data_IF_100136283911
#
_entry.id   IF_100136283911
#
_cell.length_a   1.000
_cell.length_b   1.000
_cell.length_c   1.000
_cell.angle_alpha   90.00
_cell.angle_beta   90.00
_cell.angle_gamma   90.00
#
_symmetry.space_group_name_H-M   'P 1'
#
loop_
_entity.id
_entity.type
_entity.pdbx_description
1 polymer ?
#
# COMPACT_ATOMS: atom_id res chain seq x y z
N UNK A 1 15.50 -5.27 -10.34
CA UNK A 1 14.60 -5.03 -11.25
C UNK A 1 14.13 -6.55 -12.06
N UNK A 2 15.21 -6.98 -12.56
CA UNK A 2 14.70 -8.71 -13.07
C UNK A 2 13.60 -9.65 -11.60
N UNK A 3 14.53 -9.66 -10.52
CA UNK A 3 14.07 -10.52 -9.71
C UNK A 3 12.70 -9.91 -9.04
N UNK A 4 12.29 -8.53 -9.18
CA UNK A 4 11.18 -7.96 -8.47
C UNK A 4 9.93 -8.58 -9.44
N UNK A 5 10.61 -8.40 -10.90
CA UNK A 5 9.52 -8.18 -11.93
C UNK A 5 9.08 -10.10 -12.15
N UNK A 6 10.28 -11.02 -12.13
CA UNK A 6 10.07 -12.59 -11.84
C UNK A 6 8.84 -13.06 -10.38
N UNK A 7 9.40 -12.49 -9.50
CA UNK A 7 8.39 -12.60 -8.12
C UNK A 7 6.85 -12.36 -8.34
N UNK A 8 6.23 -11.32 -9.40
CA UNK A 8 5.14 -10.91 -9.48
C UNK A 8 4.89 -10.97 -11.16
N UNK A 9 5.36 -11.83 -11.88
CA UNK A 9 4.83 -12.32 -13.24
C UNK A 9 3.45 -13.06 -13.20
N UNK A 10 3.74 -13.83 -12.43
CA UNK A 10 2.61 -14.74 -13.25
C UNK A 10 0.88 -14.13 -11.95
N UNK A 11 1.16 -12.76 -11.55
CA UNK A 11 -0.13 -12.50 -11.01
C UNK A 11 -0.37 -11.36 -12.00
N UNK A 12 0.35 -10.26 -12.84
CA UNK A 12 0.51 -9.38 -13.22
C UNK A 12 0.37 -9.21 -14.60
N UNK A 13 0.59 -10.26 -15.53
CA UNK A 13 1.35 -10.15 -16.69
C UNK A 13 1.61 -9.01 -17.24
N UNK A 14 2.61 -8.61 -16.90
CA UNK A 14 3.38 -6.76 -17.17
C UNK A 14 4.47 -7.38 -18.23
N UNK A 15 4.74 -6.31 -19.09
CA UNK A 15 6.04 -6.53 -19.47
C UNK A 15 7.08 -5.87 -18.45
N UNK A 16 8.80 -6.62 -18.53
CA UNK A 16 9.75 -5.98 -17.72
C UNK A 16 9.63 -4.34 -17.98
N UNK A 17 9.08 -3.56 -19.04
CA UNK A 17 9.32 -2.44 -19.17
C UNK A 17 8.01 -1.82 -18.49
N UNK A 18 6.97 -2.17 -18.19
CA UNK A 18 5.64 -1.98 -17.27
C UNK A 18 5.94 -1.92 -16.04
N UNK A 19 6.74 -3.47 -16.00
CA UNK A 19 6.94 -3.60 -14.02
C UNK A 19 7.99 -2.09 -13.78
N UNK A 20 8.80 -1.73 -14.33
CA UNK A 20 10.15 -0.67 -14.37
C UNK A 20 9.04 0.59 -13.91
N UNK A 21 8.71 0.66 -15.24
CA UNK A 21 7.49 2.17 -14.75
C UNK A 21 6.46 2.01 -14.01
N UNK A 22 5.96 1.34 -13.34
CA UNK A 22 5.24 1.26 -11.88
C UNK A 22 6.08 1.40 -11.21
N UNK A 23 7.13 0.54 -11.06
CA UNK A 23 8.22 0.95 -9.73
C UNK A 23 8.84 2.34 -9.73
N UNK A 24 8.70 2.86 -10.73
CA UNK A 24 9.71 3.96 -11.12
C UNK A 24 8.63 5.23 -10.19
N UNK A 25 7.60 5.05 -10.76
CA UNK A 25 6.50 5.79 -10.56
C UNK A 25 6.12 5.54 -9.28
N UNK A 26 6.13 4.74 -8.56
CA UNK A 26 5.88 4.36 -7.08
C UNK A 26 6.98 4.77 -6.54
N UNK A 27 8.53 5.12 -6.78
CA UNK A 27 9.71 5.39 -6.29
C UNK A 27 9.03 6.92 -6.04
N UNK A 28 8.78 7.81 -7.33
CA UNK A 28 8.01 9.45 -7.83
C UNK A 28 7.21 9.53 -6.71
N UNK A 29 6.68 8.17 -6.64
CA UNK A 29 5.44 9.01 -5.38
C UNK A 29 5.74 8.61 -3.95
N UNK A 30 6.59 8.50 -3.83
CA UNK A 30 7.48 8.32 -2.08
C UNK A 30 6.64 6.91 -1.39
N UNK A 31 6.20 6.08 -2.55
CA UNK A 31 5.77 4.62 -2.00
C UNK A 31 6.60 3.31 -1.89
N UNK A 32 8.10 3.56 -2.44
CA UNK A 32 9.08 2.57 -2.61
C UNK A 32 10.19 3.57 -2.70
N UNK A 33 11.26 2.85 -1.39
CA UNK A 33 12.47 3.30 -1.63
C UNK A 33 13.58 2.27 -2.56
N UNK A 34 13.86 2.66 -2.94
CA UNK A 34 15.22 1.47 -4.12
C UNK A 34 16.72 1.86 -3.34
N UNK A 35 17.36 0.74 -2.82
CA UNK A 35 18.43 0.71 -2.19
C UNK A 35 19.76 -0.18 -3.27
N UNK A 36 20.68 -0.01 -3.37
CA UNK A 36 21.55 -1.13 -4.14
C UNK A 36 22.50 -1.55 -2.94
N UNK A 37 22.73 -2.73 -2.95
CA UNK A 37 23.23 -3.56 -1.81
C UNK A 37 24.06 -4.75 -2.92
N UNK A 38 25.16 -4.49 -2.90
CA UNK A 38 26.09 -5.47 -3.68
C UNK A 38 25.66 -6.05 -5.53
N UNK A 39 25.72 -4.70 -5.55
CA UNK A 39 25.01 -4.62 -6.92
C UNK A 39 23.81 -4.51 -7.89
N UNK A 40 22.82 -5.51 -6.41
CA UNK A 40 21.80 -5.80 -6.82
C UNK A 40 20.77 -4.36 -6.41
N UNK A 41 19.67 -4.48 -6.93
CA UNK A 41 18.15 -3.41 -6.26
C UNK A 41 17.83 -3.79 -5.70
N UNK A 42 17.46 -3.47 -4.80
CA UNK A 42 16.13 -3.57 -3.54
C UNK A 42 15.16 -2.45 -3.63
N UNK A 43 13.80 -3.11 -3.44
CA UNK A 43 12.86 -2.39 -3.33
C UNK A 43 11.91 -2.66 -2.05
N UNK A 44 11.95 -1.80 -1.59
CA UNK A 44 11.91 -1.62 -0.25
C UNK A 44 10.46 -0.59 0.03
N UNK A 45 8.96 -0.86 1.15
CA UNK A 45 7.57 -0.26 1.17
C UNK A 45 8.36 0.89 2.03
N UNK A 46 8.02 1.93 1.78
CA UNK A 46 8.10 3.30 1.88
C UNK A 46 7.10 3.22 2.90
N UNK A 47 5.90 3.16 2.95
CA UNK A 47 4.59 3.14 3.57
C UNK A 47 4.29 2.11 4.19
N UNK A 48 3.21 2.43 5.58
CA UNK A 48 2.92 1.25 5.96
C UNK A 48 1.74 0.77 5.37
N UNK A 49 1.75 -0.97 5.52
CA UNK A 49 0.38 -1.97 4.87
C UNK A 49 -0.87 -1.20 5.07
N UNK A 50 -0.78 -0.70 6.67
CA UNK A 50 -2.25 -0.16 7.15
C UNK A 50 -2.84 1.05 7.16
N UNK A 51 -1.32 1.99 6.82
CA UNK A 51 -2.22 3.37 6.42
C UNK A 51 -2.38 3.25 5.22
N UNK A 52 -1.85 2.55 4.12
CA UNK A 52 -2.21 2.04 2.83
C UNK A 52 -3.52 2.04 2.29
N UNK A 53 -4.37 0.84 3.35
CA UNK A 53 -5.18 0.75 3.27
C UNK A 53 -6.39 2.06 3.81
N UNK A 54 -6.41 2.20 4.84
CA UNK A 54 -6.77 2.99 5.31
C UNK A 54 -6.95 4.26 4.79
N UNK A 55 -5.93 4.67 3.99
CA UNK A 55 -6.06 5.74 2.75
C UNK A 55 -6.72 5.50 1.71
N UNK A 56 -6.84 3.89 1.20
CA UNK A 56 -7.56 3.94 -0.22
C UNK A 56 -8.77 3.21 0.38
N UNK A 57 -9.35 2.85 1.70
CA UNK A 57 -10.56 3.09 1.81
C UNK A 57 -11.39 4.19 1.44
N UNK A 58 -10.56 5.32 2.10
CA UNK A 58 -11.48 6.41 2.41
C UNK A 58 -11.34 6.94 1.04
N UNK A 59 -10.47 6.30 0.06
CA UNK A 59 -10.34 7.68 -0.93
C UNK A 59 -11.65 7.01 -1.87
N UNK A 60 -11.87 5.95 -2.06
CA UNK A 60 -12.69 4.95 -2.29
C UNK A 60 -14.41 5.27 -2.06
N UNK A 61 -14.28 5.74 -0.70
CA UNK A 61 -15.46 5.95 -0.09
C UNK A 61 -16.16 7.39 -0.52
N UNK A 62 -14.98 8.38 -0.23
CA UNK A 62 -15.28 9.20 -0.76
C UNK A 62 -15.35 9.92 -2.08
N UNK A 63 -14.54 9.40 -3.33
CA UNK A 63 -14.90 9.32 -4.45
C UNK A 63 -15.60 8.27 -5.02
N UNK A 64 -16.39 7.32 -5.13
CA UNK A 64 -16.96 6.47 -5.73
C UNK A 64 -18.23 6.33 -5.14
N UNK A 65 -18.04 5.92 -3.85
CA UNK A 65 -19.36 6.01 -2.89
C UNK A 65 -20.41 7.30 -2.61
N UNK A 66 -19.43 8.10 -2.81
CA UNK A 66 -19.38 9.94 -1.92
C UNK A 66 -20.31 10.05 -0.61
N UNK A 67 -19.65 8.92 -0.28
CA UNK A 67 -19.60 8.89 1.61
C UNK A 67 -18.59 9.64 2.01
N UNK A 68 -18.95 10.93 2.54
CA UNK A 68 -17.97 11.79 3.27
C UNK A 68 -17.84 11.22 5.36
N UNK A 69 -17.70 9.60 5.29
CA UNK A 69 -17.38 9.90 6.48
C UNK A 69 -16.10 8.64 6.97
N UNK A 70 -15.75 8.96 8.37
CA UNK A 70 -14.49 8.53 8.88
C UNK A 70 -14.41 7.15 8.80
N UNK A 71 -14.08 6.37 8.10
CA UNK A 71 -13.77 5.34 7.85
C UNK A 71 -13.87 4.44 9.45
N UNK A 72 -14.33 3.34 9.51
CA UNK A 72 -14.63 2.85 10.93
C UNK A 72 -13.84 1.39 10.67
N UNK A 73 -13.16 0.82 12.30
CA UNK A 73 -12.16 -0.43 12.12
C UNK A 73 -13.14 -1.61 11.38
N UNK A 74 -14.14 -1.62 11.89
CA UNK A 74 -15.16 -2.53 11.11
C UNK A 74 -15.21 -2.83 9.84
N UNK A 75 -14.55 -2.05 8.97
CA UNK A 75 -14.31 -2.16 7.47
C UNK A 75 -13.02 -2.89 7.36
N UNK A 76 -12.73 -3.51 8.15
CA UNK A 76 -11.13 -3.98 8.68
C UNK A 76 -11.14 -5.53 9.41
N UNK A 77 -12.60 -5.51 10.04
CA UNK A 77 -12.47 -6.85 10.74
C UNK A 77 -12.64 -8.46 9.76
N UNK A 78 -11.96 -8.88 10.04
CA UNK A 78 -11.90 -10.49 9.28
C UNK A 78 -11.02 -10.17 7.56
N UNK A 79 -10.33 -8.78 8.06
CA UNK A 79 -8.80 -9.07 6.84
C UNK A 79 -8.09 -10.29 6.95
N UNK A 80 -7.71 -10.85 5.57
CA UNK A 80 -6.48 -11.86 5.84
C UNK A 80 -5.89 -11.07 5.39
N UNK A 81 -5.67 -9.70 4.56
CA UNK A 81 -4.78 -9.25 4.80
C UNK A 81 -4.00 -8.26 5.44
N UNK A 82 -4.67 -8.18 6.79
CA UNK A 82 -4.00 -7.81 7.99
C UNK A 82 -3.80 -8.15 8.85
N UNK A 83 -2.28 -8.47 9.97
CA UNK A 83 -2.94 -9.43 11.38
C UNK A 83 -3.26 -8.84 12.26
N UNK A 84 -2.76 -9.19 13.21
CA UNK A 84 -3.53 -8.29 14.80
C UNK A 84 -2.80 -6.98 14.99
N UNK A 85 -1.66 -6.93 15.00
CA UNK A 85 -0.84 -6.07 15.10
C UNK A 85 -1.01 -5.15 14.18
N UNK A 86 -0.92 -5.33 13.02
CA UNK A 86 -1.67 -3.88 11.87
C UNK A 86 -3.04 -3.69 12.12
N UNK A 87 -3.66 -4.49 12.74
CA UNK A 87 -5.67 -3.64 12.50
C UNK A 87 -5.35 -3.10 13.53
N UNK A 88 -4.15 -3.37 15.08
CA UNK A 88 -4.43 -2.37 16.11
C UNK A 88 -3.70 -0.80 15.68
N UNK A 89 -2.66 -1.10 14.32
CA UNK A 89 -2.41 0.29 14.40
C UNK A 89 -3.21 1.39 13.00
N UNK A 90 -4.09 0.37 12.61
CA UNK A 90 -5.09 1.31 11.64
C UNK A 90 -6.01 1.73 12.84
N UNK A 91 -6.78 0.88 14.03
CA UNK A 91 -7.58 1.67 14.79
C UNK A 91 -6.78 2.85 15.65
N UNK A 92 -6.19 2.76 15.48
CA UNK A 92 -5.09 3.72 16.65
C UNK A 92 -4.72 5.10 15.62
N UNK A 93 -4.26 4.93 14.23
CA UNK A 93 -4.61 6.03 12.91
C UNK A 93 -5.72 6.34 13.25
N UNK A 94 -7.05 5.63 12.99
CA UNK A 94 -8.05 5.83 12.18
C UNK A 94 -8.79 7.00 13.71
N UNK A 95 -8.55 6.52 15.10
CA UNK A 95 -8.75 7.47 16.42
C UNK A 95 -8.36 9.24 16.18
N UNK A 96 -6.60 8.56 15.73
CA UNK A 96 -6.32 9.90 15.61
C UNK A 96 -6.96 11.07 14.62
N UNK A 97 -7.43 10.74 13.80
CA UNK A 97 -7.85 11.42 12.46
C UNK A 97 -9.34 12.09 12.79
N UNK A 98 -9.87 11.18 13.76
CA UNK A 98 -11.32 11.39 14.26
C UNK A 98 -11.24 12.68 14.88
N UNK A 99 -10.16 12.71 15.80
CA UNK A 99 -9.91 13.98 17.05
C UNK A 99 -9.30 15.21 16.45
N UNK A 100 -9.10 15.53 15.01
CA UNK A 100 -8.62 16.36 14.17
C UNK A 100 -9.91 17.15 13.68
#
# INVERSE_FOLDING_TARGET
>A
MRALHEACASQLDWSLSSSRTTVQRMIDKGLLTMERREGVAHFIPAVEKARTLARLTQDFLARVLELDRPVSMSAFTGSQILDEEELERVRKLLEEDSES
#
